data_IF_321745663281
#
_entry.id   IF_321745663281
#
_cell.length_a   1.000
_cell.length_b   1.000
_cell.length_c   1.000
_cell.angle_alpha   90.00
_cell.angle_beta   90.00
_cell.angle_gamma   90.00
#
_symmetry.space_group_name_H-M   'P 1'
#
loop_
_entity.id
_entity.type
_entity.pdbx_description
1 polymer ?
#
# COMPACT_ATOMS: atom_id res chain seq x y z
N UNK A 1 -11.37 8.70 -4.28
CA UNK A 1 -11.10 7.61 -3.47
C UNK A 1 -9.80 7.31 -3.04
N UNK A 2 -9.31 6.91 -2.16
CA UNK A 2 -8.17 6.48 -1.77
C UNK A 2 -7.75 5.25 -1.30
N UNK A 3 -6.64 4.81 -2.25
CA UNK A 3 -6.08 3.03 -1.65
C UNK A 3 -4.53 3.39 -1.00
N UNK A 4 -4.15 2.44 -0.34
CA UNK A 4 -3.26 2.38 0.08
C UNK A 4 -2.61 0.96 0.21
N UNK A 5 -1.10 0.88 0.22
CA UNK A 5 -0.52 0.29 0.54
C UNK A 5 0.55 -0.48 1.23
N UNK A 6 0.61 -1.90 1.93
CA UNK A 6 1.65 -2.13 2.73
C UNK A 6 2.84 -1.60 1.67
N UNK A 7 4.32 -1.93 2.56
CA UNK A 7 5.23 -2.11 1.48
C UNK A 7 6.01 -3.08 1.95
N UNK A 8 6.20 -4.09 3.13
CA UNK A 8 6.72 -5.17 3.25
C UNK A 8 5.99 -6.63 3.00
N UNK A 9 6.38 -7.38 2.10
CA UNK A 9 5.56 -8.46 1.60
C UNK A 9 4.53 -8.53 0.85
N UNK A 10 3.84 -7.32 1.03
CA UNK A 10 2.58 -6.49 -0.44
C UNK A 10 3.42 -5.83 -1.42
N UNK A 11 4.20 -4.77 -1.24
CA UNK A 11 5.38 -3.72 -2.46
C UNK A 11 6.45 -4.69 -2.79
N UNK A 12 7.10 -4.75 -1.44
CA UNK A 12 8.87 -5.18 -1.62
C UNK A 12 8.84 -6.64 -0.77
N UNK A 13 8.87 -7.57 -1.79
CA UNK A 13 9.23 -9.13 -1.91
C UNK A 13 10.24 -9.65 -1.80
N UNK A 14 10.40 -10.28 -0.78
CA UNK A 14 12.38 -10.71 -0.29
C UNK A 14 12.26 -11.75 -0.63
N UNK A 15 10.48 -12.94 -0.89
CA UNK A 15 11.04 -14.09 -0.73
C UNK A 15 11.35 -14.83 -2.25
N UNK A 16 11.71 -15.93 -2.09
CA UNK A 16 11.77 -16.20 -3.31
C UNK A 16 10.65 -17.10 -4.35
N UNK A 17 11.43 -16.75 -5.85
CA UNK A 17 10.12 -17.14 -6.36
C UNK A 17 8.75 -15.84 -6.56
N UNK A 18 8.39 -15.05 -5.82
CA UNK A 18 8.31 -14.21 -6.01
C UNK A 18 8.71 -13.04 -7.58
N UNK A 19 8.00 -12.87 -8.67
CA UNK A 19 8.09 -12.27 -9.51
C UNK A 19 8.27 -11.15 -9.22
N UNK A 20 9.45 -9.95 -9.65
CA UNK A 20 10.12 -8.50 -9.60
C UNK A 20 9.98 -7.94 -10.85
N UNK A 21 10.29 -6.95 -9.98
CA UNK A 21 10.28 -5.58 -11.69
C UNK A 21 11.66 -5.77 -11.48
N UNK A 22 11.92 -5.00 -12.89
CA UNK A 22 13.50 -5.22 -13.28
C UNK A 22 13.68 -4.38 -12.45
N UNK A 23 15.22 -4.56 -11.68
CA UNK A 23 15.77 -4.16 -10.79
C UNK A 23 16.58 -2.30 -11.34
N UNK A 24 16.42 -1.41 -10.54
CA UNK A 24 16.83 -0.20 -11.59
C UNK A 24 18.42 0.00 -11.37
N UNK A 25 18.51 0.29 -12.90
CA UNK A 25 20.04 0.58 -13.37
C UNK A 25 20.78 0.85 -12.44
N UNK A 26 21.83 0.41 -12.52
CA UNK A 26 23.04 -0.33 -11.64
C UNK A 26 23.59 1.48 -11.36
N UNK A 27 23.54 2.49 -12.04
CA UNK A 27 23.97 3.96 -11.37
C UNK A 27 22.91 4.53 -10.61
N UNK A 28 21.76 3.96 -10.84
CA UNK A 28 20.73 4.86 -9.90
C UNK A 28 20.95 4.30 -8.47
N UNK A 29 21.28 2.95 -8.40
CA UNK A 29 21.38 2.25 -7.28
C UNK A 29 22.36 2.95 -6.18
N UNK A 30 23.19 3.65 -6.68
CA UNK A 30 24.77 4.06 -6.05
C UNK A 30 23.73 5.33 -4.95
N UNK A 31 22.29 5.72 -5.46
CA UNK A 31 21.98 7.16 -4.76
C UNK A 31 20.22 6.77 -4.45
N UNK A 32 19.70 5.75 -4.65
CA UNK A 32 18.49 5.17 -4.33
C UNK A 32 19.07 3.90 -3.77
N UNK A 33 18.30 3.29 -2.53
CA UNK A 33 18.51 1.97 -2.35
C UNK A 33 17.14 1.12 -2.89
N UNK A 34 17.67 0.54 -3.99
CA UNK A 34 16.39 -0.09 -4.47
C UNK A 34 16.00 -1.48 -4.22
N UNK A 35 14.82 -1.56 -3.78
CA UNK A 35 14.47 -2.87 -2.79
C UNK A 35 13.55 -3.65 -3.85
N UNK A 36 13.38 -5.08 -4.06
CA UNK A 36 12.99 -5.70 -4.73
C UNK A 36 11.00 -5.34 -5.06
N UNK A 37 10.95 -4.94 -5.61
CA UNK A 37 9.39 -4.14 -6.16
C UNK A 37 8.70 -5.57 -6.73
N UNK A 38 7.63 -5.85 -6.59
CA UNK A 38 6.90 -6.61 -7.15
C UNK A 38 6.34 -6.51 -8.30
N UNK A 39 6.28 -7.52 -8.93
CA UNK A 39 6.22 -7.42 -10.56
C UNK A 39 4.26 -7.05 -10.57
N UNK A 40 4.54 -6.28 -11.78
CA UNK A 40 2.75 -5.37 -11.89
C UNK A 40 2.31 -4.13 -10.90
N UNK A 41 3.46 -4.13 -10.30
CA UNK A 41 2.94 -2.55 -9.58
C UNK A 41 2.71 -1.25 -10.06
N UNK A 42 4.12 -0.93 -11.66
CA UNK A 42 3.76 0.45 -11.96
C UNK A 42 2.35 0.20 -12.59
N UNK A 43 2.12 -1.16 -13.29
CA UNK A 43 0.83 -0.93 -13.93
C UNK A 43 -0.40 -1.22 -13.14
N UNK A 44 -0.54 -1.34 -11.89
CA UNK A 44 -1.39 -1.28 -11.22
C UNK A 44 -1.73 -0.40 -10.81
N UNK A 45 -0.60 0.85 -10.43
CA UNK A 45 -0.93 1.81 -9.90
C UNK A 45 -1.46 3.00 -10.94
N UNK A 46 -0.90 2.77 -12.51
CA UNK A 46 -1.75 3.64 -13.65
C UNK A 46 -2.99 3.20 -13.56
N UNK A 47 -2.97 1.88 -13.39
CA UNK A 47 -4.61 1.67 -13.66
C UNK A 47 -5.46 2.23 -12.60
N UNK A 48 -5.34 2.14 -11.25
CA UNK A 48 -5.80 2.41 -10.16
C UNK A 48 -6.18 4.09 -10.30
N UNK A 49 -5.48 4.33 -10.87
CA UNK A 49 -5.46 6.41 -11.31
C UNK A 49 -6.33 6.74 -12.14
N UNK A 50 -6.52 5.77 -13.54
CA UNK A 50 -7.46 5.80 -14.30
C UNK A 50 -8.78 5.74 -13.59
N UNK A 51 -8.75 5.08 -13.15
CA UNK A 51 -9.71 4.75 -12.60
C UNK A 51 -10.63 6.02 -11.49
N UNK A 52 -9.71 7.06 -10.86
CA UNK A 52 -9.69 8.65 -10.48
C UNK A 52 -9.14 7.93 -8.70
N UNK A 53 -8.44 6.79 -8.63
CA UNK A 53 -7.90 6.55 -7.21
C UNK A 53 -6.75 7.49 -6.48
N UNK A 54 -6.81 8.12 -5.53
CA UNK A 54 -5.64 8.41 -4.90
C UNK A 54 -4.41 7.55 -4.39
N UNK A 55 -3.81 7.32 -4.77
CA UNK A 55 -2.16 5.97 -4.35
C UNK A 55 -1.72 6.37 -3.13
N UNK A 56 -1.51 5.57 -2.00
CA UNK A 56 -1.22 6.06 -1.34
C UNK A 56 0.15 5.22 -0.81
N UNK A 57 0.87 4.88 0.11
CA UNK A 57 1.54 3.86 0.72
C UNK A 57 1.14 3.79 2.34
N UNK A 58 0.67 3.17 3.23
CA UNK A 58 1.16 2.66 4.60
C UNK A 58 1.64 1.81 4.95
N UNK A 59 2.75 1.95 5.67
CA UNK A 59 3.55 0.74 6.51
C UNK A 59 3.90 1.19 8.46
N UNK A 60 3.95 0.16 8.93
CA UNK A 60 4.20 0.02 9.88
C UNK A 60 6.29 0.45 9.98
N UNK A 61 6.73 0.57 8.57
CA UNK A 61 8.13 0.40 8.73
C UNK A 61 8.10 2.00 8.81
N UNK A 62 9.62 2.18 9.23
CA UNK A 62 10.80 3.62 9.86
C UNK A 62 11.09 4.14 8.55
N UNK A 63 11.03 3.57 7.33
CA UNK A 63 11.07 4.25 5.93
C UNK A 63 10.71 5.51 5.91
N UNK A 64 11.78 6.59 5.67
CA UNK A 64 11.76 8.00 5.05
C UNK A 64 10.62 8.02 3.84
N UNK A 65 9.83 8.88 3.81
CA UNK A 65 8.78 8.81 2.82
C UNK A 65 9.49 9.60 1.66
N UNK A 66 10.31 10.71 1.72
CA UNK A 66 11.39 11.11 0.64
C UNK A 66 11.72 9.60 0.40
N UNK A 67 12.37 8.92 0.81
CA UNK A 67 13.47 7.73 0.18
C UNK A 67 12.21 6.84 -0.40
N UNK A 68 11.45 6.36 0.17
CA UNK A 68 10.31 5.83 -0.83
C UNK A 68 9.66 5.91 -1.65
N UNK A 69 8.95 7.58 -1.70
CA UNK A 69 8.22 8.23 -2.86
C UNK A 69 9.61 8.39 -4.28
N UNK A 70 10.79 8.76 -3.67
CA UNK A 70 11.79 8.75 -4.98
C UNK A 70 12.26 7.33 -5.26
N UNK A 71 12.39 5.94 -4.48
CA UNK A 71 12.64 4.76 -5.35
C UNK A 71 10.87 4.35 -6.03
N UNK A 72 9.92 4.51 -5.67
CA UNK A 72 8.84 4.14 -6.43
C UNK A 72 8.74 5.09 -7.48
N UNK A 73 9.14 6.48 -7.82
CA UNK A 73 9.25 7.45 -9.26
C UNK A 73 9.75 6.75 -9.93
N UNK A 74 10.83 6.00 -9.41
CA UNK A 74 11.96 5.71 -10.33
C UNK A 74 11.42 4.60 -11.02
N UNK A 75 10.18 3.34 -10.98
CA UNK A 75 9.72 2.45 -11.27
C UNK A 75 8.55 3.18 -11.79
N UNK A 76 8.30 4.39 -11.99
CA UNK A 76 6.84 4.79 -12.71
C UNK A 76 6.09 4.92 -11.43
N UNK A 77 6.20 4.86 -10.24
CA UNK A 77 4.90 4.97 -9.44
C UNK A 77 5.09 6.22 -8.85
N UNK A 78 4.14 7.22 -9.14
CA UNK A 78 3.82 8.33 -8.17
C UNK A 78 2.84 8.06 -6.97
N UNK A 79 3.00 8.55 -5.82
CA UNK A 79 2.23 8.41 -4.66
C UNK A 79 1.67 10.15 -4.20
N UNK A 80 0.46 10.33 -4.01
CA UNK A 80 -0.56 10.81 -3.47
C UNK A 80 0.02 11.28 -2.19
N UNK A 81 0.21 10.07 -1.06
CA UNK A 81 0.21 10.48 0.16
C UNK A 81 1.39 9.13 0.76
N UNK A 82 1.61 9.15 2.15
CA UNK A 82 2.56 7.88 2.70
C UNK A 82 2.48 8.30 4.47
N UNK A 83 1.94 7.02 4.80
CA UNK A 83 1.89 6.94 6.00
C UNK A 83 2.91 6.11 6.29
N UNK A 84 3.99 6.15 7.20
CA UNK A 84 4.97 5.41 8.04
C UNK A 84 4.91 5.04 9.67
N UNK A 85 5.31 4.67 10.46
CA UNK A 85 5.17 4.35 11.67
C UNK A 85 5.08 5.59 12.49
N UNK A 86 6.15 6.40 12.14
CA UNK A 86 5.51 8.13 12.89
C UNK A 86 4.54 8.65 12.42
N UNK A 87 4.22 8.70 11.82
CA UNK A 87 2.66 9.15 11.42
C UNK A 87 1.92 8.14 11.74
N UNK A 88 1.80 7.65 12.02
CA UNK A 88 0.76 6.74 12.81
C UNK A 88 0.67 6.93 14.11
N UNK A 89 1.97 6.98 14.75
CA UNK A 89 2.36 7.44 16.41
C UNK A 89 1.95 8.62 16.81
N UNK A 90 2.18 9.46 15.93
CA UNK A 90 1.78 10.57 15.73
C UNK A 90 0.34 10.93 15.67
N UNK A 91 -0.34 10.13 15.12
CA UNK A 91 -2.07 10.14 15.04
C UNK A 91 -2.61 9.61 16.45
N UNK A 92 -1.84 8.24 16.80
CA UNK A 92 -2.68 8.03 18.14
C UNK A 92 -1.93 8.65 19.38
N UNK A 93 -0.99 9.66 19.37
CA UNK A 93 -0.96 10.73 20.61
C UNK A 93 -2.13 11.65 20.36
N UNK A 94 -2.58 11.63 19.36
CA UNK A 94 -3.70 12.98 19.26
C UNK A 94 -5.24 12.37 19.74
N UNK A 95 -5.13 11.14 19.07
CA UNK A 95 -6.28 10.42 19.65
C UNK A 95 -6.23 9.32 20.17
N UNK A 96 -6.05 9.11 21.43
CA UNK A 96 -5.62 8.35 22.14
C UNK A 96 -7.01 6.82 21.75
N UNK A 97 -6.72 5.48 21.94
CA UNK A 97 -7.53 4.62 21.83
C UNK A 97 -7.32 3.64 22.93
N UNK A 98 -8.01 2.89 23.78
CA UNK A 98 -7.81 2.16 24.51
C UNK A 98 -7.46 0.82 23.85
N UNK A 99 -8.04 0.36 22.69
CA UNK A 99 -6.88 -0.62 21.76
C UNK A 99 -6.79 -0.02 20.74
N UNK A 100 -5.58 0.25 20.01
CA UNK A 100 -5.03 0.89 18.75
C UNK A 100 -5.22 -0.27 17.47
N UNK A 101 -5.53 -0.20 16.98
CA UNK A 101 -5.21 -1.20 15.75
C UNK A 101 -3.67 -1.11 15.29
N UNK A 102 -2.75 -1.70 14.58
CA UNK A 102 -1.56 -2.09 14.04
C UNK A 102 -1.54 -0.39 13.02
N UNK A 103 -2.61 -1.02 12.36
CA UNK A 103 -3.00 -0.17 11.40
C UNK A 103 -4.61 0.99 10.92
N UNK A 104 -4.49 2.06 11.08
CA UNK A 104 -5.63 2.68 11.53
C UNK A 104 -5.91 3.54 10.01
N UNK A 105 -6.36 2.66 8.37
CA UNK A 105 -6.46 3.99 7.47
C UNK A 105 -7.48 4.67 7.24
N UNK A 106 -8.81 4.24 7.98
CA UNK A 106 -9.93 5.23 8.02
C UNK A 106 -9.61 6.86 8.63
N UNK A 107 -8.50 6.59 9.63
CA UNK A 107 -7.96 8.02 10.54
C UNK A 107 -7.39 8.62 9.27
N UNK A 108 -6.82 8.14 7.84
CA UNK A 108 -5.79 8.89 7.05
C UNK A 108 -7.10 9.24 6.04
N UNK A 109 -8.14 8.68 5.65
CA UNK A 109 -9.52 9.01 4.67
C UNK A 109 -9.34 8.02 3.79
N UNK A 110 -8.37 6.93 4.31
CA UNK A 110 -7.89 5.65 3.14
C UNK A 110 -9.47 4.81 3.25
N UNK A 111 -10.13 4.20 2.22
CA UNK A 111 -10.84 3.88 1.62
C UNK A 111 -10.70 2.27 1.27
N UNK A 112 -9.49 1.71 0.79
CA UNK A 112 -9.16 0.56 0.91
C UNK A 112 -7.85 0.24 1.40
N UNK A 113 -7.00 -0.45 1.87
CA UNK A 113 -6.11 -0.91 2.08
C UNK A 113 -5.28 -2.24 2.08
N UNK A 114 -4.68 -2.44 1.26
CA UNK A 114 -3.83 -3.94 0.51
C UNK A 114 -2.44 -4.14 1.41
N UNK A 115 -2.79 -5.51 2.29
CA UNK A 115 -1.81 -5.71 3.12
C UNK A 115 -1.72 -7.30 2.71
N UNK A 116 -0.64 -7.54 3.52
CA UNK A 116 -0.16 -9.30 3.20
C UNK A 116 -1.26 -9.76 4.16
N UNK A 117 -1.23 -9.46 5.48
CA UNK A 117 -1.75 -9.90 6.60
C UNK A 117 -3.22 -10.23 6.79
N UNK A 118 -3.68 -11.43 7.00
CA UNK A 118 -4.78 -11.42 7.65
C UNK A 118 -5.52 -10.70 9.34
N UNK A 119 -4.38 -10.68 9.93
CA UNK A 119 -4.63 -9.78 10.96
C UNK A 119 -5.11 -8.45 10.78
N UNK A 120 -4.37 -7.68 9.96
CA UNK A 120 -4.69 -6.54 9.81
C UNK A 120 -6.43 -6.39 8.87
N UNK A 121 -6.34 -7.35 8.34
CA UNK A 121 -8.04 -7.67 7.83
C UNK A 121 -9.08 -7.62 9.08
N UNK A 122 -8.87 -8.18 9.98
CA UNK A 122 -9.66 -8.49 10.90
C UNK A 122 -9.73 -7.78 11.75
N UNK A 123 -8.54 -6.74 11.79
CA UNK A 123 -8.54 -5.71 12.64
C UNK A 123 -9.72 -4.09 11.68
N UNK A 124 -9.24 -4.51 10.54
CA UNK A 124 -10.59 -3.55 10.01
C UNK A 124 -11.67 -4.01 10.08
N UNK A 125 -11.91 -5.06 10.17
CA UNK A 125 -13.73 -5.53 10.42
C UNK A 125 -14.14 -4.96 11.53
N UNK A 126 -12.93 -4.95 12.88
CA UNK A 126 -13.10 -4.14 14.30
C UNK A 126 -13.54 -2.79 13.58
N UNK A 127 -12.93 -2.07 13.62
CA UNK A 127 -12.54 -0.55 13.77
C UNK A 127 -12.72 -0.08 12.15
N UNK A 128 -13.78 -0.78 11.29
CA UNK A 128 -14.38 -0.03 9.88
C UNK A 128 -13.79 0.03 8.88
N UNK A 129 -12.56 -0.52 8.42
CA UNK A 129 -11.92 -0.13 7.16
C UNK A 129 -11.49 -1.32 6.62
N UNK A 130 -11.87 -1.00 5.16
CA UNK A 130 -11.38 -2.19 4.38
C UNK A 130 -10.06 -2.36 3.83
N UNK A 131 -9.95 -4.32 3.82
CA UNK A 131 -8.77 -4.53 3.47
C UNK A 131 -8.80 -5.31 2.22
N UNK A 132 -7.94 -5.71 1.25
CA UNK A 132 -7.94 -6.59 0.52
C UNK A 132 -6.29 -7.22 0.77
N UNK A 133 -6.67 -8.35 1.30
CA UNK A 133 -5.40 -8.98 1.49
C UNK A 133 -4.74 -9.70 0.36
N UNK A 134 -3.27 -9.78 0.20
CA UNK A 134 -2.57 -10.16 -1.25
C UNK A 134 -1.15 -10.55 -0.52
N UNK A 135 -1.01 -12.23 -0.48
CA UNK A 135 0.03 -13.10 0.28
C UNK A 135 1.22 -13.07 -1.07
N UNK A 136 2.35 -12.95 -0.80
CA UNK A 136 3.63 -13.25 -1.48
C UNK A 136 3.35 -13.87 -2.58
N UNK A 137 2.67 -15.10 -2.79
CA UNK A 137 2.12 -16.38 -2.98
C UNK A 137 1.21 -16.17 -4.52
N UNK A 138 -0.04 -15.14 -4.30
CA UNK A 138 -0.36 -14.20 -5.08
C UNK A 138 -0.39 -14.09 -6.14
N UNK A 139 -0.40 -14.65 -7.37
CA UNK A 139 -0.14 -14.46 -8.95
C UNK A 139 -0.60 -13.34 -9.39
N UNK A 140 -1.95 -13.34 -8.77
CA UNK A 140 -3.04 -12.64 -9.87
C UNK A 140 -3.30 -11.55 -8.92
N UNK A 141 -2.25 -10.94 -7.62
CA UNK A 141 -2.69 -9.95 -6.85
C UNK A 141 -2.99 -8.61 -7.45
N UNK A 142 -2.60 -8.18 -8.41
CA UNK A 142 -2.61 -7.23 -9.10
C UNK A 142 -4.72 -7.47 -9.65
N UNK A 143 -4.94 -8.25 -10.04
CA UNK A 143 -6.22 -8.38 -10.85
C UNK A 143 -7.58 -8.46 -8.94
N UNK A 144 -6.80 -9.19 -8.35
CA UNK A 144 -7.34 -9.14 -7.15
C UNK A 144 -7.75 -7.61 -6.63
N UNK A 145 -6.08 -6.97 -6.81
CA UNK A 145 -6.70 -5.28 -6.01
C UNK A 145 -7.21 -4.97 -6.68
N UNK A 146 -7.59 -4.86 -8.17
CA UNK A 146 -8.55 -3.61 -8.74
C UNK A 146 -10.00 -4.67 -9.24
N UNK A 147 -10.24 -5.63 -8.63
CA UNK A 147 -11.66 -6.11 -8.10
C UNK A 147 -12.22 -5.65 -6.66
N UNK A 148 -11.28 -5.92 -6.40
CA UNK A 148 -11.82 -4.86 -4.61
C UNK A 148 -12.33 -3.69 -4.37
N UNK A 149 -11.35 -2.95 -5.56
CA UNK A 149 -11.37 -1.25 -5.79
C UNK A 149 -12.45 -0.96 -6.36
N UNK A 150 -12.87 -1.81 -7.55
CA UNK A 150 -14.11 -1.73 -8.27
C UNK A 150 -15.00 -1.85 -7.84
N UNK A 151 -15.29 -2.98 -6.76
CA UNK A 151 -16.15 -3.26 -5.73
C UNK A 151 -16.86 -2.32 -4.84
N UNK A 152 -15.52 -1.47 -4.24
CA UNK A 152 -15.34 -0.78 -3.96
C UNK A 152 -16.71 0.75 -3.91
N UNK A 153 -15.84 0.70 -5.17
CA UNK A 153 -16.48 2.24 -5.53
C UNK A 153 -17.64 2.36 -6.53
N UNK A 154 -18.40 0.56 -6.73
CA UNK A 154 -20.00 0.53 -7.00
C UNK A 154 -20.76 0.75 -6.19
N UNK A 155 -20.17 0.51 -4.51
CA UNK A 155 -20.81 0.61 -3.37
C UNK A 155 -20.70 1.87 -3.00
N UNK A 156 -20.34 3.10 -3.29
CA UNK A 156 -19.82 4.37 -3.11
C UNK A 156 -21.19 5.23 -3.79
N UNK A 157 -20.87 4.70 -5.61
CA UNK A 157 -22.01 5.33 -6.09
C UNK A 157 -23.43 5.55 -5.89
N UNK A 158 -23.97 4.00 -5.02
CA UNK A 158 -24.67 3.90 -5.06
C UNK A 158 -25.36 4.13 -3.73
N UNK A 159 -24.97 5.73 -2.95
CA UNK A 159 -25.27 6.31 -1.81
C UNK A 159 -25.56 7.96 -2.26
#
# INVERSE_FOLDING_TARGET
MRISFDLDDTLVCYHAGVPQEPRLHWFLRLFIHDEPLRQGTPELMRQLRQRGWEVWVYTTSNRSPAAVRRWLRWHGVLLDGMVNQDAHDRHLRRSPQDRPPSKNPAAFGIDLHVDDSDGVRMEGEQHGFQVAVVTPDDRDWTAKVLCAADELARRGDGR
#
